data_IF_580549325837
#
_entry.id   IF_580549325837
#
_cell.length_a   1.000
_cell.length_b   1.000
_cell.length_c   1.000
_cell.angle_alpha   90.00
_cell.angle_beta   90.00
_cell.angle_gamma   90.00
#
_symmetry.space_group_name_H-M   'P 1'
#
loop_
_entity.id
_entity.type
_entity.pdbx_description
1 polymer ?
#
# COMPACT_ATOMS: atom_id res chain seq x y z
N UNK A 1 -3.53 2.70 0.19
CA UNK A 1 -4.11 1.43 0.79
C UNK A 1 -3.04 0.45 1.73
N UNK A 2 -3.54 -0.07 2.58
CA UNK A 2 -3.05 -0.87 3.87
C UNK A 2 -3.30 -2.33 3.42
N UNK A 3 -4.42 -2.68 3.29
CA UNK A 3 -5.08 -4.10 2.83
C UNK A 3 -5.26 -4.48 1.29
N UNK A 4 -5.05 -5.37 1.27
CA UNK A 4 -5.00 -6.48 -0.05
C UNK A 4 -6.21 -7.23 -0.28
N UNK A 5 -6.68 -7.21 1.05
CA UNK A 5 -8.01 -7.98 0.63
C UNK A 5 -9.26 -7.89 2.34
N UNK A 6 -10.28 -8.41 2.53
CA UNK A 6 -11.60 -7.99 3.77
C UNK A 6 -10.79 -8.27 4.65
N UNK A 7 -9.96 -9.85 4.64
CA UNK A 7 -9.72 -10.24 6.16
C UNK A 7 -8.88 -9.20 6.67
N UNK A 8 -7.78 -8.77 6.32
CA UNK A 8 -6.63 -8.20 6.40
C UNK A 8 -6.96 -6.43 6.08
N UNK A 9 -7.92 -6.16 5.59
CA UNK A 9 -9.08 -4.91 6.24
C UNK A 9 -9.57 -4.60 7.57
N UNK A 10 -10.02 -5.58 7.73
CA UNK A 10 -10.92 -5.93 9.21
C UNK A 10 -10.10 -6.10 10.41
N UNK A 11 -8.60 -6.85 10.39
CA UNK A 11 -7.82 -6.47 11.68
C UNK A 11 -6.85 -5.57 11.32
N UNK A 12 -6.72 -4.44 10.28
CA UNK A 12 -5.46 -3.57 10.24
C UNK A 12 -6.52 -2.04 11.08
N UNK A 13 -7.42 -1.98 9.59
CA UNK A 13 -8.51 -1.02 9.82
C UNK A 13 -9.55 -0.91 11.18
N UNK A 14 -9.80 -1.61 11.31
CA UNK A 14 -10.92 -2.10 12.56
C UNK A 14 -12.17 -1.04 12.38
N UNK A 15 -12.68 -1.26 10.91
CA UNK A 15 -13.67 -0.27 10.41
C UNK A 15 -14.81 -0.09 11.18
N UNK A 16 -15.21 1.00 11.38
CA UNK A 16 -16.80 0.89 11.92
C UNK A 16 -17.71 0.73 11.40
N UNK A 17 -17.93 0.71 9.71
CA UNK A 17 -18.76 0.32 9.05
C UNK A 17 -18.79 -1.05 8.12
N UNK A 18 -19.90 -1.44 8.43
CA UNK A 18 -20.05 -2.95 8.09
C UNK A 18 -19.71 -3.11 6.61
N UNK A 19 -19.91 -2.44 5.42
CA UNK A 19 -19.63 -2.72 4.09
C UNK A 19 -18.21 -2.17 3.46
N UNK A 20 -17.68 -1.74 4.56
CA UNK A 20 -16.40 -0.83 4.49
C UNK A 20 -15.26 -1.28 2.99
N UNK A 21 -15.04 -2.20 2.57
CA UNK A 21 -14.52 -3.25 2.03
C UNK A 21 -14.93 -3.56 0.76
N UNK A 22 -16.43 -3.26 0.35
CA UNK A 22 -17.07 -3.13 -0.78
C UNK A 22 -16.72 -1.79 -1.21
N UNK A 23 -16.89 -0.38 0.00
CA UNK A 23 -17.15 0.32 -0.90
C UNK A 23 -15.68 1.29 -1.08
N UNK A 24 -14.92 0.55 -0.79
CA UNK A 24 -13.48 1.12 -0.95
C UNK A 24 -13.54 -0.06 -2.32
N UNK A 25 -13.83 -1.06 -2.90
CA UNK A 25 -13.65 -1.86 -3.69
C UNK A 25 -14.37 -1.10 -4.96
N UNK A 26 -15.35 -0.05 -4.42
CA UNK A 26 -16.11 0.65 -5.52
C UNK A 26 -15.93 2.11 -5.81
N UNK A 27 -15.14 2.50 -4.79
CA UNK A 27 -14.42 3.20 -5.04
C UNK A 27 -12.86 3.60 -5.81
N UNK A 28 -12.45 2.43 -6.27
CA UNK A 28 -11.09 2.23 -6.60
C UNK A 28 -11.64 2.12 -8.35
N UNK A 29 -12.61 1.89 -8.50
CA UNK A 29 -13.79 1.98 -9.36
C UNK A 29 -13.54 3.79 -10.23
N UNK A 30 -13.83 3.98 -9.52
CA UNK A 30 -14.50 5.93 -9.42
C UNK A 30 -12.83 6.42 -9.71
N UNK A 31 -11.96 6.06 -8.65
CA UNK A 31 -10.43 6.58 -8.80
C UNK A 31 -9.91 6.62 -10.06
N UNK A 32 -10.23 5.09 -10.63
CA UNK A 32 -9.27 4.59 -12.18
C UNK A 32 -10.25 5.58 -13.47
N UNK A 33 -11.21 5.73 -13.23
CA UNK A 33 -11.67 7.03 -14.34
C UNK A 33 -11.56 8.07 -13.88
N UNK A 34 -10.82 8.31 -12.97
CA UNK A 34 -10.45 9.93 -12.66
C UNK A 34 -9.35 10.33 -14.10
N UNK A 35 -9.51 11.45 -14.61
CA UNK A 35 -8.68 12.06 -15.57
C UNK A 35 -7.26 12.89 -14.80
N UNK A 36 -7.00 13.13 -13.77
CA UNK A 36 -6.30 13.92 -12.87
C UNK A 36 -4.92 12.94 -13.04
N UNK A 37 -3.66 13.07 -12.17
CA UNK A 37 -2.70 11.96 -11.47
C UNK A 37 -2.88 11.49 -10.70
N UNK A 38 -3.18 10.47 -10.59
CA UNK A 38 -3.29 9.26 -9.69
C UNK A 38 -2.06 8.66 -8.94
N UNK A 39 -2.36 9.04 -7.75
CA UNK A 39 -1.35 8.21 -6.52
C UNK A 39 -1.96 6.99 -5.77
N UNK A 40 -0.92 6.40 -5.52
CA UNK A 40 -1.59 5.20 -4.64
C UNK A 40 -0.50 5.37 -3.94
N UNK A 41 -0.46 5.10 -2.06
CA UNK A 41 0.30 4.96 -1.34
C UNK A 41 -0.34 3.26 -0.76
N UNK A 42 0.84 2.51 -0.67
CA UNK A 42 0.70 1.79 -0.02
C UNK A 42 0.65 1.77 1.59
N UNK A 43 0.98 1.62 2.71
CA UNK A 43 1.22 1.60 4.03
C UNK A 43 1.95 0.29 4.18
N UNK A 44 3.10 0.40 4.13
CA UNK A 44 3.44 -1.27 4.55
C UNK A 44 3.98 -1.38 6.59
N UNK A 45 3.79 -2.77 6.94
CA UNK A 45 3.45 -3.12 8.01
C UNK A 45 3.88 -4.79 7.93
N UNK A 46 5.32 -4.67 9.09
CA UNK A 46 5.48 -5.69 9.23
C UNK A 46 4.39 -6.69 9.65
N UNK A 47 4.36 -8.62 9.55
CA UNK A 47 3.28 -8.93 9.95
C UNK A 47 1.72 -9.24 9.27
N UNK A 48 1.80 -7.97 8.45
CA UNK A 48 0.64 -7.59 8.23
C UNK A 48 0.17 -7.75 6.73
N UNK A 49 1.53 -6.85 6.15
CA UNK A 49 1.29 -6.83 4.22
C UNK A 49 2.25 -6.77 3.86
N UNK A 50 3.72 -6.50 4.38
CA UNK A 50 5.04 -6.31 3.59
C UNK A 50 5.37 -7.68 3.56
N UNK A 51 4.48 -8.88 3.47
CA UNK A 51 5.28 -10.27 3.23
C UNK A 51 5.05 -10.20 1.66
N UNK A 52 3.41 -10.07 1.52
CA UNK A 52 2.84 -10.74 0.43
C UNK A 52 2.37 -9.47 -0.72
N UNK A 53 3.42 -8.60 -1.41
CA UNK A 53 3.46 -7.65 -2.40
C UNK A 53 2.53 -7.58 -3.60
N UNK A 54 2.27 -9.24 -4.22
CA UNK A 54 2.00 -9.59 -5.16
C UNK A 54 0.16 -9.73 -5.09
N UNK A 55 -0.14 -9.62 -3.90
CA UNK A 55 -1.64 -9.74 -3.48
C UNK A 55 -1.78 -7.92 -3.81
N UNK A 56 -1.33 -7.20 -3.71
CA UNK A 56 -1.90 -5.33 -4.49
C UNK A 56 -1.88 -5.84 -5.74
N UNK A 57 -1.07 -6.43 -6.58
CA UNK A 57 -1.16 -6.11 -7.85
C UNK A 57 -2.95 -6.27 -8.89
N UNK A 58 -3.84 -6.72 -8.30
CA UNK A 58 -4.76 -6.74 -8.87
C UNK A 58 -5.64 -5.60 -8.12
N UNK A 59 -5.58 -4.78 -7.31
CA UNK A 59 -5.88 -3.84 -6.54
C UNK A 59 -5.74 -2.45 -7.24
N UNK A 60 -4.19 -2.73 -7.81
CA UNK A 60 -2.84 -1.52 -8.41
C UNK A 60 -3.88 -1.48 -9.93
N UNK A 61 -3.82 -3.19 -10.72
CA UNK A 61 -4.22 -2.81 -11.61
C UNK A 61 -5.55 -2.48 -12.10
N UNK A 62 -6.13 -2.40 -10.97
CA UNK A 62 -8.18 -1.72 -11.12
C UNK A 62 -7.81 -0.54 -10.49
N UNK A 63 -7.10 0.11 -9.91
CA UNK A 63 -7.11 1.35 -9.72
C UNK A 63 -5.97 2.23 -10.89
N UNK A 64 -5.56 1.74 -11.88
CA UNK A 64 -4.61 1.69 -12.58
C UNK A 64 -4.09 3.17 -12.68
N UNK A 65 -3.19 3.48 -11.15
CA UNK A 65 -2.65 4.90 -11.20
C UNK A 65 -1.42 5.14 -11.84
N UNK A 66 -1.18 6.89 -11.86
CA UNK A 66 0.18 6.92 -11.94
C UNK A 66 1.55 6.49 -11.39
N UNK A 67 1.42 6.74 -10.14
CA UNK A 67 2.47 6.48 -9.36
C UNK A 67 1.71 5.44 -7.80
N UNK A 68 2.76 4.69 -7.71
CA UNK A 68 2.79 3.93 -6.62
C UNK A 68 3.35 4.55 -5.28
N UNK A 69 2.95 4.15 -4.08
CA UNK A 69 4.29 5.04 -3.42
C UNK A 69 4.00 3.95 -2.26
N UNK A 70 4.78 2.62 -2.37
CA UNK A 70 4.99 1.87 -0.80
C UNK A 70 5.84 2.69 0.29
N UNK A 71 5.45 2.54 1.12
CA UNK A 71 6.06 3.55 2.36
C UNK A 71 6.05 2.90 3.48
N UNK A 72 7.03 2.81 4.23
CA UNK A 72 7.01 2.08 5.65
C UNK A 72 6.42 2.84 6.77
N UNK A 73 5.35 2.17 7.75
CA UNK A 73 4.77 2.57 8.98
C UNK A 73 5.80 3.47 9.76
N UNK A 74 5.28 4.24 10.70
CA UNK A 74 6.42 4.65 11.35
C UNK A 74 5.33 5.03 12.68
N UNK A 75 6.23 4.36 13.87
CA UNK A 75 5.49 3.69 14.96
C UNK A 75 4.96 5.83 15.99
N UNK A 76 4.61 6.31 15.27
CA UNK A 76 3.53 7.52 15.59
C UNK A 76 2.28 7.93 16.03
N UNK A 77 1.68 8.96 17.04
CA UNK A 77 0.78 8.88 16.99
C UNK A 77 -0.59 7.76 17.93
N UNK A 78 -1.67 8.05 17.19
CA UNK A 78 -2.36 6.76 17.73
C UNK A 78 -2.40 5.12 17.25
N UNK A 79 -1.05 4.95 16.67
CA UNK A 79 -1.01 3.70 15.82
C UNK A 79 -0.19 2.54 17.08
N UNK A 80 0.53 3.55 18.32
CA UNK A 80 1.32 3.14 19.14
C UNK A 80 0.75 2.55 19.93
N UNK A 81 -0.90 2.63 20.16
CA UNK A 81 -2.09 1.80 20.86
C UNK A 81 -2.20 0.53 20.53
N UNK A 82 -1.96 -0.28 18.82
CA UNK A 82 -2.08 -1.04 18.32
C UNK A 82 -1.36 -1.96 17.63
N UNK A 83 -0.17 -0.62 17.37
CA UNK A 83 1.40 -1.53 16.53
C UNK A 83 2.54 -1.20 17.77
N UNK A 84 3.59 -2.09 17.10
CA UNK A 84 4.83 -2.11 17.94
C UNK A 84 5.70 -0.98 17.22
N UNK A 85 7.12 -0.68 17.79
CA UNK A 85 8.08 -0.13 16.27
C UNK A 85 8.48 -1.57 15.92
N UNK A 86 8.53 -2.92 16.23
CA UNK A 86 8.70 -3.96 15.35
C UNK A 86 8.22 -3.84 14.37
N UNK A 87 6.92 -3.42 14.10
CA UNK A 87 6.25 -3.43 13.25
C UNK A 87 6.57 -2.43 11.96
N UNK A 88 7.28 -1.38 12.45
CA UNK A 88 7.87 -0.81 11.49
C UNK A 88 9.05 -1.34 10.31
N UNK A 89 9.01 -1.57 9.14
CA UNK A 89 10.20 -2.29 7.86
C UNK A 89 11.22 -1.31 8.03
N UNK A 90 12.32 -1.81 7.45
CA UNK A 90 13.36 -1.31 7.07
C UNK A 90 13.19 -0.80 5.56
N UNK A 91 14.24 0.35 5.31
CA UNK A 91 14.30 0.68 3.73
C UNK A 91 14.11 -0.58 2.62
N UNK A 92 15.31 -1.21 3.46
CA UNK A 92 15.49 -2.73 2.09
C UNK A 92 14.30 -3.24 2.42
N UNK A 93 13.80 -3.28 3.28
CA UNK A 93 12.37 -4.56 3.17
C UNK A 93 11.16 -3.38 2.58
N UNK A 94 11.03 -2.43 2.51
CA UNK A 94 10.33 -1.38 1.48
C UNK A 94 10.60 -1.35 -0.08
N UNK A 95 11.98 -1.51 0.10
CA UNK A 95 12.61 -1.56 -1.77
C UNK A 95 12.04 -2.90 -2.07
N UNK A 96 12.73 -4.15 -1.27
CA UNK A 96 12.14 -5.21 -1.99
C UNK A 96 10.98 -6.09 -1.72
N UNK A 97 9.63 -5.21 -1.29
CA UNK A 97 8.76 -4.96 -1.18
C UNK A 97 8.60 -4.76 -2.94
N UNK A 98 9.33 -3.12 -2.70
CA UNK A 98 8.76 -2.79 -4.43
C UNK A 98 9.41 -3.00 -5.58
N UNK A 99 10.08 -3.77 -5.51
CA UNK A 99 10.88 -4.45 -6.63
C UNK A 99 9.90 -5.59 -7.14
N UNK A 100 9.29 -6.59 -5.85
CA UNK A 100 8.63 -7.55 -6.11
C UNK A 100 7.21 -7.12 -6.37
N UNK A 101 6.68 -5.82 -6.41
CA UNK A 101 5.36 -5.29 -6.82
C UNK A 101 5.62 -5.15 -8.07
N UNK A 102 6.72 -4.35 -8.14
CA UNK A 102 6.76 -3.94 -9.54
C UNK A 102 6.87 -4.87 -10.94
N UNK A 103 7.27 -6.23 -10.50
CA UNK A 103 7.63 -7.40 -10.87
C UNK A 103 6.20 -7.80 -11.34
N UNK A 104 5.53 -7.86 -10.30
CA UNK A 104 3.56 -8.28 -10.44
C UNK A 104 2.88 -7.45 -10.57
N UNK A 105 3.44 -5.74 -11.25
CA UNK A 105 2.36 -5.38 -11.96
C UNK A 105 2.98 -4.48 -13.85
N UNK A 106 3.98 -4.79 -13.74
CA UNK A 106 4.56 -4.29 -14.87
C UNK A 106 5.00 -2.53 -14.66
N UNK A 107 5.05 -1.63 -13.37
CA UNK A 107 5.24 -0.62 -13.02
C UNK A 107 7.01 -0.80 -12.91
N UNK A 108 7.70 0.54 -12.46
CA UNK A 108 9.26 0.69 -12.79
C UNK A 108 9.62 1.18 -11.16
N UNK A 109 10.53 0.64 -10.23
CA UNK A 109 11.15 1.11 -9.56
C UNK A 109 12.01 2.70 -10.00
N UNK A 110 11.55 3.89 -9.63
CA UNK A 110 11.95 5.33 -10.31
C UNK A 110 12.51 6.02 -9.36
N UNK A 111 12.23 6.10 -8.06
CA UNK A 111 12.99 6.54 -6.73
C UNK A 111 12.51 5.87 -5.41
N UNK A 112 13.86 6.70 -4.65
CA UNK A 112 13.43 6.27 -3.31
C UNK A 112 13.78 7.52 -2.21
N UNK A 113 13.37 7.60 -0.90
CA UNK A 113 13.93 8.37 -0.26
C UNK A 113 13.81 7.64 1.63
N UNK A 114 14.84 7.37 1.77
CA UNK A 114 15.46 6.97 2.99
C UNK A 114 15.09 7.34 4.20
N UNK A 115 15.02 8.75 4.05
CA UNK A 115 14.32 8.95 5.33
C UNK A 115 12.99 9.05 5.54
N UNK A 116 12.47 8.90 4.55
CA UNK A 116 11.27 8.65 4.52
C UNK A 116 10.54 7.09 4.60
N UNK A 117 11.44 6.46 4.70
CA UNK A 117 11.55 4.57 4.37
C UNK A 117 10.24 4.82 2.74
N UNK A 118 10.67 5.24 1.68
CA UNK A 118 9.17 5.13 0.74
C UNK A 118 10.02 5.20 -0.94
N UNK A 119 9.55 4.40 -1.08
CA UNK A 119 9.82 4.20 -2.99
C UNK A 119 8.98 4.77 -3.51
N UNK A 120 9.13 4.82 -4.98
CA UNK A 120 7.94 5.51 -6.00
C UNK A 120 7.85 4.85 -6.96
N UNK A 121 6.95 3.98 -7.74
CA UNK A 121 6.75 3.15 -8.86
C UNK A 121 6.09 4.05 -9.61
N UNK A 122 6.76 4.21 -10.93
CA UNK A 122 5.80 4.79 -12.17
C UNK A 122 5.51 3.86 -13.59
N UNK A 123 4.56 3.96 -13.98
CA UNK A 123 4.91 3.04 -15.34
C UNK A 123 4.96 4.03 -16.52
N UNK A 124 5.82 4.35 -17.47
CA UNK A 124 6.10 4.68 -18.44
C UNK A 124 4.42 5.10 -19.51
#
# INVERSE_FOLDING_TARGET
MIAYDETLYKRINRPQVRDGWKRLSEGIETFSSNPSKKAVRITLVRGYNLEHPERFAKLIERANPDFIEPKGYVHVGYSRRRLERSDMPTLDEVLEFSRRLANATGYEVSDYSADSKVALLKRD
#
